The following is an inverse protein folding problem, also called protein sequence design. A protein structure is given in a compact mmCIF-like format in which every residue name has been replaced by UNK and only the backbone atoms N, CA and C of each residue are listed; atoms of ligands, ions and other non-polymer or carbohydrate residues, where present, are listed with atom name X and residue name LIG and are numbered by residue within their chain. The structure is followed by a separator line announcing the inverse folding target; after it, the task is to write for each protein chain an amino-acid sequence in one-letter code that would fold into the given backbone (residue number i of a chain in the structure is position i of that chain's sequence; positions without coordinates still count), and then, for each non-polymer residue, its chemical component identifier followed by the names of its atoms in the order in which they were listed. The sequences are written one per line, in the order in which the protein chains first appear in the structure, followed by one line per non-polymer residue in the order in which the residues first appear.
data_IF_843785393390
#
_entry.id   IF_843785393390
#
_cell.length_a   1.000
_cell.length_b   1.000
_cell.length_c   1.000
_cell.angle_alpha   90.00
_cell.angle_beta   90.00
_cell.angle_gamma   90.00
#
_symmetry.space_group_name_H-M   'P 1'
#
loop_
_entity.id
_entity.type
_entity.pdbx_description
1 polymer ?
#
# COMPACT_ATOMS: atom_id res chain seq x y z
N UNK A 1 20.62 31.33 -2.44
CA UNK A 1 20.76 31.48 -0.82
C UNK A 1 19.64 31.21 -0.45
N UNK A 2 19.69 29.95 0.27
CA UNK A 2 18.52 29.02 1.17
C UNK A 2 18.83 30.47 2.28
N UNK A 3 17.09 30.62 2.61
CA UNK A 3 16.51 31.27 3.94
C UNK A 3 16.93 30.86 5.14
N UNK A 4 16.76 31.74 6.21
CA UNK A 4 17.55 31.72 7.52
C UNK A 4 16.61 30.35 8.15
N UNK A 5 15.68 29.88 7.90
CA UNK A 5 15.37 29.06 8.85
C UNK A 5 14.86 27.65 8.16
N UNK A 6 15.92 26.88 7.96
CA UNK A 6 15.48 25.47 7.70
C UNK A 6 16.20 24.67 8.41
N UNK A 7 15.47 23.69 9.57
CA UNK A 7 16.46 22.34 9.93
C UNK A 7 15.58 21.45 9.40
N UNK A 8 16.91 20.87 9.16
CA UNK A 8 17.11 19.41 8.02
C UNK A 8 17.15 17.90 9.47
N UNK A 9 15.99 17.51 9.13
CA UNK A 9 15.63 16.23 10.09
C UNK A 9 15.39 15.21 9.25
N UNK A 10 16.42 14.44 9.35
CA UNK A 10 15.79 13.01 8.25
C UNK A 10 15.38 13.02 6.93
N UNK A 11 15.95 13.97 5.77
CA UNK A 11 15.58 14.32 4.85
C UNK A 11 14.23 14.27 4.17
N UNK A 12 13.85 15.32 5.17
CA UNK A 12 12.51 16.07 4.61
C UNK A 12 12.33 17.64 5.10
N UNK A 13 12.25 18.00 4.05
CA UNK A 13 12.00 19.75 4.28
C UNK A 13 10.65 20.25 4.74
N UNK A 14 10.49 20.61 6.32
CA UNK A 14 9.40 21.00 6.51
C UNK A 14 9.67 22.43 6.83
N UNK A 15 8.77 23.29 6.36
CA UNK A 15 8.61 24.51 6.19
C UNK A 15 8.20 24.98 7.79
N UNK A 16 8.45 25.68 8.16
CA UNK A 16 8.64 25.93 10.13
C UNK A 16 6.81 26.36 10.34
N UNK A 17 6.00 26.29 9.24
CA UNK A 17 4.97 26.23 9.75
C UNK A 17 3.79 25.45 10.14
N UNK A 18 4.22 24.26 9.39
CA UNK A 18 3.62 23.30 9.94
C UNK A 18 3.36 22.95 11.05
N UNK A 19 2.19 22.06 11.88
CA UNK A 19 2.06 21.50 13.14
C UNK A 19 2.19 19.76 12.75
N UNK A 20 3.14 19.25 13.58
CA UNK A 20 3.76 17.68 13.45
C UNK A 20 2.43 16.76 13.66
N UNK A 21 2.41 16.36 12.64
CA UNK A 21 1.29 15.57 12.88
C UNK A 21 1.73 14.23 14.11
N UNK A 22 0.46 13.80 14.40
CA UNK A 22 0.47 12.67 15.75
C UNK A 22 0.75 11.16 15.14
N UNK A 23 -0.36 11.24 14.21
CA UNK A 23 -0.08 9.42 12.88
C UNK A 23 1.01 9.69 12.47
N UNK A 24 1.36 8.47 12.42
CA UNK A 24 2.30 8.24 12.04
C UNK A 24 4.55 7.98 13.30
N UNK A 25 3.88 8.62 14.46
CA UNK A 25 4.70 8.59 15.56
C UNK A 25 4.49 7.38 16.27
N UNK A 26 5.58 6.83 16.37
CA UNK A 26 6.02 5.80 17.53
C UNK A 26 5.88 6.34 18.81
N UNK A 27 5.58 5.19 19.66
CA UNK A 27 6.01 6.09 21.37
C UNK A 27 6.93 6.78 21.62
N UNK A 28 8.09 6.46 21.34
CA UNK A 28 9.28 7.26 21.74
C UNK A 28 8.95 8.63 20.68
N UNK A 29 8.56 8.91 19.72
CA UNK A 29 8.27 9.50 19.28
C UNK A 29 7.24 10.43 19.66
N UNK A 30 5.97 10.18 20.24
CA UNK A 30 4.89 10.81 21.03
C UNK A 30 5.63 11.23 22.43
N UNK A 31 6.04 10.51 23.24
CA UNK A 31 7.17 10.55 24.34
C UNK A 31 7.49 12.10 24.00
N UNK A 32 8.68 12.16 23.39
CA UNK A 32 9.35 13.48 22.80
C UNK A 32 8.79 14.81 22.17
N UNK A 33 7.52 14.56 21.21
CA UNK A 33 6.72 15.58 20.83
C UNK A 33 5.51 16.44 22.21
N UNK A 34 5.36 15.45 23.53
CA UNK A 34 4.78 15.76 24.53
C UNK A 34 6.12 16.71 25.21
N UNK A 35 7.23 16.19 25.41
CA UNK A 35 8.47 17.00 26.32
C UNK A 35 8.97 16.32 27.53
N UNK A 36 9.37 16.53 28.03
CA UNK A 36 9.85 15.97 29.67
C UNK A 36 8.97 16.29 30.57
N UNK A 37 8.35 17.23 30.17
CA UNK A 37 7.17 17.51 31.59
C UNK A 37 6.31 16.61 31.41
N UNK A 38 5.99 15.96 30.55
CA UNK A 38 4.76 15.05 30.78
C UNK A 38 5.42 13.57 30.61
N UNK A 39 4.14 13.24 31.92
CA UNK A 39 4.89 11.73 32.12
C UNK A 39 4.73 10.47 30.94
N UNK A 40 5.48 9.68 30.98
CA UNK A 40 5.37 8.69 29.89
C UNK A 40 4.26 7.59 29.65
N UNK A 41 3.42 7.87 30.67
CA UNK A 41 2.26 7.13 30.36
C UNK A 41 0.57 8.29 29.59
N UNK A 42 1.22 9.23 29.55
CA UNK A 42 0.83 10.48 28.59
C UNK A 42 0.63 9.95 27.13
N UNK A 43 1.87 9.71 26.30
CA UNK A 43 2.14 9.07 25.37
C UNK A 43 1.52 7.77 25.05
N UNK A 44 1.54 6.80 25.93
CA UNK A 44 0.84 5.58 25.92
C UNK A 44 -0.96 6.05 25.85
N UNK A 45 -1.57 6.97 26.69
CA UNK A 45 -3.08 7.35 26.72
C UNK A 45 -3.30 7.91 25.00
N UNK A 46 -2.66 8.65 24.86
CA UNK A 46 -2.79 9.24 23.14
C UNK A 46 -2.45 8.12 22.56
N UNK A 47 -1.42 7.89 22.42
CA UNK A 47 -1.04 6.48 21.34
C UNK A 47 -2.26 5.52 21.28
N UNK A 48 -2.86 4.94 22.54
CA UNK A 48 -4.17 4.31 22.58
C UNK A 48 -4.98 4.71 22.24
N UNK A 49 -5.08 5.64 22.18
CA UNK A 49 -6.39 6.87 21.53
C UNK A 49 -6.23 6.90 19.93
N UNK A 50 -5.23 7.11 19.61
CA UNK A 50 -5.04 7.63 17.89
C UNK A 50 -4.98 5.70 17.36
N UNK A 51 -4.41 5.28 17.91
CA UNK A 51 -4.13 3.61 16.86
C UNK A 51 -5.10 2.82 17.14
N UNK A 52 -5.60 2.33 18.56
CA UNK A 52 -6.51 1.45 19.27
C UNK A 52 -7.81 1.94 18.94
N UNK A 53 -8.27 3.30 19.60
CA UNK A 53 -9.77 3.57 19.55
C UNK A 53 -9.78 4.16 18.64
N UNK A 54 -9.05 4.78 17.79
CA UNK A 54 -9.34 5.56 16.30
C UNK A 54 -9.63 7.02 16.64
N UNK A 55 -9.35 7.66 17.67
CA UNK A 55 -10.01 8.96 17.74
C UNK A 55 -9.44 9.60 16.78
N UNK A 56 -9.87 10.90 15.86
CA UNK A 56 -10.03 11.55 14.75
C UNK A 56 -9.56 12.87 15.64
N UNK A 57 -9.95 13.76 16.55
CA UNK A 57 -9.65 14.58 17.17
C UNK A 57 -8.87 14.90 18.27
N UNK A 58 -7.73 14.97 18.74
CA UNK A 58 -7.20 15.41 20.16
C UNK A 58 -8.09 16.27 21.40
N UNK A 59 -8.93 16.96 20.85
CA UNK A 59 -9.60 17.57 21.92
C UNK A 59 -10.96 16.22 22.29
N UNK A 60 -11.26 15.11 21.60
CA UNK A 60 -11.64 14.40 21.78
C UNK A 60 -11.32 13.21 22.77
N UNK A 61 -9.82 12.97 23.19
CA UNK A 61 -9.58 12.25 23.91
C UNK A 61 -9.45 12.69 25.91
N UNK A 62 -10.75 12.05 25.86
CA UNK A 62 -11.22 12.27 27.13
C UNK A 62 -10.21 11.79 28.86
N UNK A 63 -9.82 10.91 28.39
CA UNK A 63 -8.54 10.00 29.37
C UNK A 63 -7.58 11.34 29.86
N UNK A 64 -7.05 12.38 28.84
CA UNK A 64 -6.44 13.66 28.98
C UNK A 64 -6.92 14.77 29.54
N UNK A 65 -6.41 15.76 30.20
CA UNK A 65 -6.62 16.78 31.17
C UNK A 65 -7.48 17.73 30.27
N UNK A 66 -8.16 18.68 30.44
CA UNK A 66 -8.76 19.36 29.24
C UNK A 66 -7.67 20.66 28.59
N UNK A 67 -7.15 21.07 29.72
CA UNK A 67 -5.72 21.95 29.53
C UNK A 67 -5.09 21.12 28.58
N UNK A 68 -4.47 20.13 28.44
CA UNK A 68 -3.25 19.45 28.26
C UNK A 68 -3.89 19.13 26.35
N UNK A 69 -5.30 18.83 26.45
CA UNK A 69 -6.14 18.68 25.48
C UNK A 69 -6.23 19.97 24.39
N UNK A 70 -6.50 21.20 24.60
CA UNK A 70 -6.24 22.02 24.33
C UNK A 70 -4.74 22.47 23.93
N UNK A 71 -3.86 22.82 24.51
CA UNK A 71 -2.40 22.80 24.72
C UNK A 71 -2.24 21.82 23.33
N UNK A 72 -2.13 20.78 23.39
CA UNK A 72 -1.76 19.56 22.19
C UNK A 72 -2.38 19.98 20.88
N UNK A 73 -3.32 20.11 20.75
CA UNK A 73 -4.88 20.51 19.67
C UNK A 73 -3.77 22.50 19.13
N UNK A 74 -3.11 23.31 20.06
CA UNK A 74 -2.91 24.38 19.18
C UNK A 74 -1.14 24.48 18.62
N UNK A 75 -0.80 22.95 18.88
CA UNK A 75 0.72 22.93 18.29
C UNK A 75 1.03 21.82 17.35
N UNK A 76 0.16 20.03 17.50
CA UNK A 76 0.02 19.15 16.90
C UNK A 76 -1.13 19.19 16.13
N UNK A 77 -0.73 18.64 15.12
CA UNK A 77 -2.22 18.02 14.24
C UNK A 77 -2.60 16.94 14.26
N UNK A 78 -3.57 16.34 13.87
CA UNK A 78 -3.80 14.82 14.12
C UNK A 78 -3.33 13.98 12.94
N UNK A 79 -3.16 14.48 11.57
CA UNK A 79 -2.39 14.16 10.17
C UNK A 79 -3.12 13.24 9.33
N UNK A 80 -4.46 12.90 9.92
CA UNK A 80 -5.36 12.00 9.13
C UNK A 80 -5.79 12.43 7.63
N UNK A 81 -5.53 11.84 6.32
CA UNK A 81 -6.02 11.96 5.30
C UNK A 81 -8.02 12.58 5.34
N UNK A 82 -8.39 13.61 4.63
CA UNK A 82 -9.54 13.61 4.48
C UNK A 82 -10.13 12.87 3.09
N UNK A 83 -11.31 13.01 3.15
CA UNK A 83 -12.15 12.34 2.02
C UNK A 83 -11.63 13.21 0.44
N UNK A 84 -11.63 13.10 -0.28
CA UNK A 84 -12.19 14.11 -1.61
C UNK A 84 -12.95 13.11 -2.18
N UNK A 85 -13.14 12.11 -2.37
CA UNK A 85 -13.91 11.35 -2.74
C UNK A 85 -14.44 10.22 -2.64
N UNK A 86 -15.66 9.36 -2.72
CA UNK A 86 -15.68 7.89 -2.71
C UNK A 86 -16.46 7.25 -3.91
N UNK A 87 -15.83 6.34 -4.04
CA UNK A 87 -16.62 5.39 -5.62
C UNK A 87 -17.30 4.29 -5.09
N UNK A 88 -18.43 3.46 -5.19
CA UNK A 88 -18.40 2.19 -4.90
C UNK A 88 -18.58 1.69 -6.25
N UNK A 89 -17.65 0.20 -6.26
CA UNK A 89 -18.67 -0.65 -7.03
C UNK A 89 -19.72 -1.52 -6.85
N UNK A 90 -19.94 -2.67 -7.51
CA UNK A 90 -21.40 -3.61 -7.51
C UNK A 90 -21.10 -4.32 -6.95
N UNK A 91 -19.73 -4.58 -6.48
CA UNK A 91 -18.88 -5.77 -6.22
C UNK A 91 -18.70 -5.60 -4.35
N UNK A 92 -19.58 -4.36 -4.06
CA UNK A 92 -18.67 -3.72 -2.88
C UNK A 92 -17.56 -3.03 -2.44
N UNK A 93 -17.18 -3.28 -3.34
CA UNK A 93 -15.30 -2.38 -3.61
C UNK A 93 -15.43 -1.45 -3.55
N UNK A 94 -14.86 -0.24 -2.81
CA UNK A 94 -14.81 0.81 -1.97
C UNK A 94 -13.70 1.67 -2.66
N UNK A 95 -13.60 3.08 -3.90
CA UNK A 95 -11.89 3.67 -3.79
C UNK A 95 -12.48 4.71 -3.03
N UNK A 96 -11.37 5.14 -2.64
CA UNK A 96 -11.22 6.46 -1.96
C UNK A 96 -10.24 7.49 -2.40
N UNK A 97 -10.53 8.57 -3.00
CA UNK A 97 -9.89 9.66 -3.05
C UNK A 97 -9.33 10.50 -1.81
N UNK A 98 -7.79 10.26 -1.30
CA UNK A 98 -7.84 10.84 0.19
C UNK A 98 -7.11 12.31 -0.46
N UNK A 99 -7.30 13.14 0.35
CA UNK A 99 -6.58 14.47 0.55
C UNK A 99 -5.63 14.62 1.91
N UNK A 100 -4.29 14.42 1.83
CA UNK A 100 -3.32 15.10 1.93
C UNK A 100 -2.73 16.43 2.45
N UNK A 101 -2.16 16.86 3.88
CA UNK A 101 -2.16 17.95 4.27
C UNK A 101 -1.43 19.14 3.35
N UNK A 102 -0.70 18.81 2.07
CA UNK A 102 -0.49 19.28 1.42
C UNK A 102 -1.11 19.58 -0.14
N UNK A 103 -2.37 19.21 0.05
CA UNK A 103 -3.63 19.05 -0.98
C UNK A 103 -3.17 17.85 -2.00
N UNK A 104 -2.27 17.46 -1.94
CA UNK A 104 -1.82 16.10 -3.31
C UNK A 104 -3.28 15.17 -2.42
N UNK A 105 -3.54 14.20 -3.52
CA UNK A 105 -4.23 13.29 -3.31
C UNK A 105 -3.71 11.83 -3.47
N UNK A 106 -4.10 10.72 -2.50
CA UNK A 106 -3.86 9.34 -2.58
C UNK A 106 -4.95 8.59 -3.06
N UNK A 107 -4.90 7.82 -3.62
CA UNK A 107 -5.71 6.34 -3.67
C UNK A 107 -5.74 5.54 -2.51
N UNK A 108 -7.01 4.65 -1.79
CA UNK A 108 -6.89 3.50 -0.95
C UNK A 108 -8.27 3.27 -1.39
N UNK A 109 -8.23 1.48 -1.49
CA UNK A 109 -9.09 0.59 -1.97
C UNK A 109 -9.87 -0.39 -0.54
N UNK A 110 -11.11 -0.33 0.03
CA UNK A 110 -11.22 -1.40 0.66
C UNK A 110 -11.88 -2.55 -0.62
N UNK A 111 -11.46 -3.65 0.08
CA UNK A 111 -12.18 -4.82 -1.12
C UNK A 111 -12.59 -6.09 0.24
N UNK A 112 -13.65 -5.42 0.73
CA UNK A 112 -14.66 -6.49 1.50
C UNK A 112 -15.06 -7.94 0.28
N UNK A 113 -14.59 -9.04 1.54
CA UNK A 113 -14.47 -10.13 1.01
C UNK A 113 -16.00 -11.39 2.02
N UNK A 114 -17.07 -11.10 1.25
CA UNK A 114 -17.97 -12.25 2.26
C UNK A 114 -17.91 -13.35 1.96
N UNK A 115 -17.78 -14.09 2.61
CA UNK A 115 -17.72 -15.90 2.53
C UNK A 115 -19.12 -16.43 3.34
N UNK A 116 -19.44 -17.61 3.38
CA UNK A 116 -20.61 -18.05 4.26
C UNK A 116 -20.24 -18.26 5.61
N UNK A 117 -18.57 -18.33 6.33
CA UNK A 117 -18.18 -18.19 7.37
C UNK A 117 -17.64 -16.82 8.24
N UNK A 118 -17.44 -16.12 6.56
CA UNK A 118 -16.20 -15.09 7.62
C UNK A 118 -16.23 -13.82 6.30
N UNK A 119 -16.84 -12.74 7.51
CA UNK A 119 -16.18 -11.79 6.49
C UNK A 119 -14.73 -11.15 6.55
N UNK A 120 -13.66 -10.90 5.49
CA UNK A 120 -12.85 -11.18 5.51
C UNK A 120 -12.53 -8.81 4.21
N UNK A 121 -11.65 -8.22 5.26
CA UNK A 121 -11.42 -7.23 4.65
C UNK A 121 -10.27 -6.95 4.53
N UNK A 122 -9.90 -6.68 2.81
CA UNK A 122 -8.44 -6.32 2.37
C UNK A 122 -8.38 -4.75 2.07
N UNK A 123 -7.30 -3.94 2.86
CA UNK A 123 -7.63 -2.63 2.57
C UNK A 123 -6.08 -2.16 1.28
N UNK A 124 -6.16 -1.72 0.40
CA UNK A 124 -5.07 -1.71 -0.86
C UNK A 124 -4.83 0.02 -0.26
N UNK A 125 -3.62 0.04 0.14
CA UNK A 125 -2.55 1.50 0.62
C UNK A 125 -2.02 1.94 -0.53
N UNK A 126 -1.54 3.23 -0.76
CA UNK A 126 -0.38 4.08 -1.40
C UNK A 126 0.50 3.79 -0.89
N UNK A 127 2.17 4.48 -1.25
CA UNK A 127 3.36 4.34 -0.37
C UNK A 127 3.99 5.70 -1.29
N UNK A 128 3.40 6.09 -2.19
CA UNK A 128 3.94 7.66 -2.82
C UNK A 128 2.52 8.45 -3.38
N UNK A 129 2.88 9.92 -3.94
CA UNK A 129 2.24 10.34 -4.62
C UNK A 129 2.56 10.32 -6.09
N UNK A 130 1.74 9.47 -6.83
CA UNK A 130 2.46 8.70 -7.84
C UNK A 130 3.37 7.69 -7.61
N UNK A 131 4.23 7.51 -8.91
CA UNK A 131 5.52 6.05 -8.92
C UNK A 131 6.11 6.34 -10.34
N UNK A 132 7.46 5.92 -9.75
CA UNK A 132 8.73 6.21 -10.27
C UNK A 132 9.29 5.00 -11.82
N UNK A 133 8.02 4.04 -11.54
CA UNK A 133 9.39 3.09 -11.96
C UNK A 133 8.56 2.69 -13.31
N UNK A 134 7.76 3.15 -14.12
CA UNK A 134 6.55 3.59 -15.57
C UNK A 134 6.97 2.33 -15.80
N UNK A 135 5.64 0.82 -15.26
CA UNK A 135 5.67 -0.04 -15.85
C UNK A 135 3.96 0.33 -16.86
N UNK A 136 4.52 -0.48 -18.30
CA UNK A 136 3.63 0.51 -19.33
C UNK A 136 2.39 -0.37 -19.32
N UNK A 137 2.00 -1.14 -18.22
CA UNK A 137 0.36 -1.64 -18.04
C UNK A 137 0.23 -0.84 -16.63
N UNK A 138 0.07 -0.13 -16.43
CA UNK A 138 -0.21 0.62 -14.73
C UNK A 138 -0.29 2.01 -14.96
N UNK A 139 -1.72 2.63 -15.02
CA UNK A 139 -1.75 4.45 -14.87
C UNK A 139 -1.21 5.04 -13.92
N UNK A 140 -0.86 4.27 -12.55
CA UNK A 140 0.27 4.96 -11.81
C UNK A 140 1.15 5.83 -12.25
N UNK A 141 1.61 4.94 -13.37
CA UNK A 141 2.92 4.95 -13.91
C UNK A 141 2.82 5.95 -15.18
N UNK A 142 1.70 6.72 -15.34
CA UNK A 142 1.68 7.84 -16.43
C UNK A 142 1.63 9.13 -15.36
N UNK A 143 2.18 9.38 -14.12
CA UNK A 143 1.46 9.88 -13.61
C UNK A 143 3.14 10.41 -13.46
N UNK A 144 3.70 9.83 -13.33
CA UNK A 144 5.71 10.17 -12.59
C UNK A 144 5.24 10.05 -11.23
N UNK A 145 6.71 10.64 -10.51
CA UNK A 145 6.65 10.63 -8.83
C UNK A 145 6.21 11.89 -8.62
N UNK A 146 5.43 12.53 -7.49
CA UNK A 146 5.65 13.44 -7.30
C UNK A 146 6.69 13.74 -5.93
N UNK A 147 6.17 12.91 -4.97
CA UNK A 147 6.96 12.40 -3.56
C UNK A 147 6.25 10.80 -3.18
N UNK A 148 7.37 10.67 -2.07
CA UNK A 148 7.11 9.78 -1.00
C UNK A 148 5.98 10.31 0.11
N UNK A 149 5.46 8.91 0.15
CA UNK A 149 4.27 9.30 1.37
C UNK A 149 5.04 9.32 2.78
N UNK A 150 4.56 10.17 3.82
CA UNK A 150 5.07 9.76 5.06
C UNK A 150 4.61 8.84 5.86
N UNK A 151 4.84 8.02 6.91
CA UNK A 151 4.64 7.17 7.90
C UNK A 151 2.98 7.30 7.97
N UNK A 152 2.85 8.75 8.51
CA UNK A 152 1.40 9.06 8.91
C UNK A 152 0.50 8.66 8.19
N UNK A 153 0.95 9.26 6.93
CA UNK A 153 0.04 9.53 5.32
C UNK A 153 0.21 7.76 4.83
N UNK A 154 0.59 6.85 5.37
CA UNK A 154 0.79 5.24 4.99
C UNK A 154 -0.14 5.11 5.76
N UNK A 155 -0.27 5.02 7.25
CA UNK A 155 -1.08 4.74 8.46
C UNK A 155 -2.34 5.15 8.46
N UNK A 156 -2.47 6.82 8.15
CA UNK A 156 -3.71 7.26 8.32
C UNK A 156 -4.83 6.70 7.05
N UNK A 157 -4.35 6.32 5.88
CA UNK A 157 -4.91 5.40 4.80
C UNK A 157 -5.95 4.21 5.54
N UNK A 158 -5.35 3.66 6.64
CA UNK A 158 -5.87 2.34 7.32
C UNK A 158 -6.62 3.12 7.90
N UNK A 159 -6.47 3.50 9.08
CA UNK A 159 -6.87 4.28 9.80
C UNK A 159 -8.26 4.85 9.19
N UNK A 160 -8.25 5.92 8.42
CA UNK A 160 -9.25 6.28 7.54
C UNK A 160 -10.56 5.06 6.93
N UNK A 161 -10.13 4.21 6.49
CA UNK A 161 -11.16 3.12 6.07
C UNK A 161 -11.41 2.63 7.42
N UNK A 162 -10.38 1.79 8.26
CA UNK A 162 -10.91 1.64 9.56
C UNK A 162 -12.14 2.26 10.11
N UNK A 163 -12.29 3.50 10.65
CA UNK A 163 -12.81 4.26 11.49
C UNK A 163 -14.15 4.24 10.21
N UNK A 164 -14.05 4.82 8.82
CA UNK A 164 -15.73 4.53 8.42
C UNK A 164 -16.28 3.59 7.94
N UNK A 165 -15.99 2.59 8.13
CA UNK A 165 -16.03 0.61 8.34
C UNK A 165 -15.94 -0.04 9.86
N UNK A 166 -16.40 0.80 10.71
CA UNK A 166 -16.14 0.22 12.14
C UNK A 166 -15.36 -0.80 11.95
N UNK A 167 -14.42 -1.19 11.62
CA UNK A 167 -13.81 -2.36 11.48
C UNK A 167 -12.94 -2.92 13.00
N UNK A 168 -13.47 -3.53 13.24
CA UNK A 168 -12.63 -3.76 15.02
C UNK A 168 -11.23 -4.46 14.83
N UNK A 169 -10.58 -4.26 15.62
CA UNK A 169 -9.15 -4.61 16.20
C UNK A 169 -9.53 -4.62 17.47
N UNK A 170 -8.22 -6.08 17.55
CA UNK A 170 -7.40 -6.66 16.64
C UNK A 170 -8.17 -7.16 15.97
N UNK A 171 -7.83 -7.82 14.72
CA UNK A 171 -8.59 -7.51 13.46
C UNK A 171 -7.51 -9.36 12.81
N UNK A 172 -7.88 -10.12 12.85
CA UNK A 172 -8.00 -11.35 12.28
C UNK A 172 -8.27 -11.35 10.89
N UNK A 173 -8.96 -10.54 10.41
CA UNK A 173 -10.33 -10.74 9.43
C UNK A 173 -9.78 -9.88 8.35
N UNK A 174 -8.63 -8.66 8.72
CA UNK A 174 -8.25 -7.29 7.80
C UNK A 174 -6.65 -7.74 7.49
N UNK A 175 -6.86 -7.63 5.95
CA UNK A 175 -5.34 -7.42 5.23
C UNK A 175 -4.62 -6.22 4.54
N UNK A 176 -3.76 -6.31 4.88
CA UNK A 176 -3.41 -4.83 4.28
C UNK A 176 -2.44 -5.11 3.20
N UNK A 177 -2.43 -4.52 1.89
CA UNK A 177 -1.57 -4.60 0.59
C UNK A 177 -1.30 -3.23 0.42
N UNK A 178 -0.07 -3.07 0.18
CA UNK A 178 0.78 -1.94 -0.43
C UNK A 178 1.19 -2.37 -1.55
N UNK A 179 0.08 -2.08 -2.53
CA UNK A 179 -0.29 -2.42 -4.24
C UNK A 179 -0.97 -1.39 -4.79
N UNK A 180 -1.36 -0.30 -4.09
CA UNK A 180 -1.65 0.91 -4.34
C UNK A 180 -0.64 1.99 -5.26
N UNK A 181 -1.19 3.41 -5.18
CA UNK A 181 0.05 4.12 -5.79
C UNK A 181 1.69 3.91 -5.43
N UNK A 182 2.41 3.43 -6.22
CA UNK A 182 4.24 3.88 -5.52
C UNK A 182 4.62 2.66 -5.72
N UNK A 183 6.59 2.75 -5.64
CA UNK A 183 6.99 1.56 -5.05
C UNK A 183 6.79 1.49 -4.29
N UNK A 184 7.02 0.66 -3.09
CA UNK A 184 7.14 0.70 -1.62
C UNK A 184 9.01 0.25 -1.36
N UNK A 185 9.18 -0.24 -1.81
CA UNK A 185 11.19 0.22 -1.65
C UNK A 185 11.82 1.07 -1.50
N UNK A 186 11.27 2.43 -2.64
CA UNK A 186 11.67 3.37 -2.83
C UNK A 186 11.04 4.10 -1.70
N UNK A 187 10.59 4.17 -0.99
CA UNK A 187 10.21 4.57 0.19
C UNK A 187 9.99 3.72 1.78
N UNK A 188 11.01 2.87 1.53
CA UNK A 188 11.34 1.57 2.76
C UNK A 188 11.47 1.82 3.98
N UNK A 189 11.98 3.35 4.27
CA UNK A 189 12.37 3.67 5.78
C UNK A 189 10.67 4.17 6.06
N UNK A 190 9.36 5.02 5.59
CA UNK A 190 8.39 4.91 5.82
C UNK A 190 7.87 4.18 5.89
N UNK A 191 7.76 2.98 5.47
CA UNK A 191 7.16 2.00 4.92
C UNK A 191 7.25 0.59 5.80
N UNK A 192 8.58 0.94 6.76
CA UNK A 192 9.12 -0.16 7.92
C UNK A 192 8.20 0.65 9.05
N UNK A 193 8.41 1.96 9.35
CA UNK A 193 7.92 2.75 10.68
C UNK A 193 6.63 2.25 10.29
N UNK A 194 5.97 2.57 9.58
CA UNK A 194 4.24 2.52 9.14
C UNK A 194 3.73 1.18 9.42
N UNK A 195 4.46 0.16 9.38
CA UNK A 195 4.81 -1.43 9.34
C UNK A 195 4.51 -1.32 10.80
N UNK A 196 5.64 -0.91 11.37
CA UNK A 196 5.87 -1.31 12.84
C UNK A 196 4.54 -0.76 13.72
N UNK A 197 4.05 0.27 13.09
CA UNK A 197 3.35 1.19 13.78
C UNK A 197 1.57 0.19 13.65
N UNK A 198 1.04 -0.03 12.48
CA UNK A 198 0.48 -0.83 11.99
C UNK A 198 0.54 -2.54 12.92
N UNK A 199 1.39 -2.99 12.87
CA UNK A 199 1.92 -4.43 14.07
C UNK A 199 2.04 -4.04 15.71
N UNK A 200 1.84 -3.15 15.72
CA UNK A 200 2.39 -2.69 17.72
C UNK A 200 1.19 -3.07 18.18
N UNK A 201 1.21 -4.29 19.69
CA UNK A 201 0.22 -4.84 19.80
C UNK A 201 -0.77 -3.66 20.49
N UNK A 202 0.45 -2.79 21.15
CA UNK A 202 -0.31 -1.82 22.12
C UNK A 202 -1.31 -0.36 21.12
N UNK A 203 -1.41 -0.80 19.73
CA UNK A 203 -2.09 -0.11 18.79
C UNK A 203 -3.08 -0.76 18.22
N UNK A 204 -3.17 -0.52 16.52
CA UNK A 204 -3.64 -1.31 15.49
C UNK A 204 -4.02 -2.94 15.88
N UNK A 205 -2.13 -3.45 16.16
CA UNK A 205 -2.26 -5.02 16.66
C UNK A 205 -2.54 -5.69 15.39
N UNK A 206 -2.03 -5.34 14.08
CA UNK A 206 -2.34 -6.58 13.13
C UNK A 206 -0.85 -7.43 13.04
N UNK A 207 -1.01 -8.80 12.59
CA UNK A 207 -0.19 -9.87 12.83
C UNK A 207 0.80 -9.52 11.11
N UNK A 208 1.87 -9.44 11.01
CA UNK A 208 2.74 -9.06 10.06
C UNK A 208 2.13 -10.07 8.67
N UNK A 209 1.34 -11.39 9.29
CA UNK A 209 0.92 -12.53 7.94
C UNK A 209 0.03 -11.89 7.61
N UNK A 210 -0.49 -10.39 7.78
CA UNK A 210 -1.58 -10.17 7.38
C UNK A 210 -1.00 -8.71 6.45
N UNK A 211 0.18 -8.37 6.60
CA UNK A 211 0.11 -7.37 5.68
C UNK A 211 0.84 -7.92 4.53
N UNK A 212 0.97 -7.57 3.30
CA UNK A 212 2.27 -7.52 2.00
C UNK A 212 2.54 -6.44 1.36
N UNK A 213 3.42 -6.41 0.91
CA UNK A 213 4.45 -5.41 0.22
C UNK A 213 4.38 -6.20 -1.59
N UNK A 214 4.35 -5.52 -1.89
CA UNK A 214 4.90 -5.27 -3.41
C UNK A 214 5.48 -5.12 -3.50
N UNK A 215 6.60 -5.31 -4.92
CA UNK A 215 7.92 -4.60 -5.34
C UNK A 215 7.88 -4.98 -6.71
N UNK A 216 8.42 -3.66 -7.75
CA UNK A 216 8.49 -4.12 -9.33
C UNK A 216 10.03 -4.69 -9.38
N UNK A 217 10.95 -4.78 -8.31
CA UNK A 217 11.87 -5.55 -7.96
C UNK A 217 13.62 -4.52 -7.96
N UNK A 218 13.46 -3.48 -6.52
CA UNK A 218 14.24 -3.06 -6.28
C UNK A 218 15.69 -3.77 -5.91
N UNK A 219 16.12 -4.18 -6.42
CA UNK A 219 17.17 -5.14 -5.90
C UNK A 219 18.30 -4.89 -4.35
N UNK A 220 18.37 -3.94 -4.28
CA UNK A 220 19.40 -3.90 -3.05
C UNK A 220 18.44 -3.46 -2.12
N UNK A 221 17.08 -2.87 -2.14
CA UNK A 221 16.36 -3.02 -0.89
C UNK A 221 15.37 -3.97 -0.71
N UNK A 222 15.47 -5.19 -1.54
CA UNK A 222 14.87 -6.50 -0.88
C UNK A 222 15.88 -7.27 -0.10
N UNK A 223 17.09 -6.86 -0.04
CA UNK A 223 18.29 -7.54 0.94
C UNK A 223 17.71 -6.55 2.42
N UNK A 224 17.66 -4.75 1.92
CA UNK A 224 17.02 -4.38 3.37
C UNK A 224 16.31 -5.03 3.84
N UNK A 225 15.02 -5.07 3.32
CA UNK A 225 13.75 -5.47 3.65
C UNK A 225 13.74 -6.98 4.40
N UNK A 226 14.99 -7.60 3.92
CA UNK A 226 14.95 -8.77 4.52
C UNK A 226 15.33 -8.86 5.86
N UNK A 227 16.45 -7.82 6.25
CA UNK A 227 16.85 -7.79 7.80
C UNK A 227 16.07 -6.98 8.78
N UNK A 228 14.85 -6.43 8.58
CA UNK A 228 14.27 -5.85 9.13
C UNK A 228 13.15 -6.93 9.62
N UNK A 229 13.45 -6.51 11.72
CA UNK A 229 13.03 -7.55 12.16
C UNK A 229 11.27 -7.53 12.16
N UNK A 230 10.30 -6.56 12.07
CA UNK A 230 9.52 -6.03 11.43
C UNK A 230 8.89 -5.86 10.34
N UNK A 231 8.79 -6.97 9.25
CA UNK A 231 8.71 -6.68 8.04
C UNK A 231 6.86 -7.11 7.51
N UNK A 232 7.00 -6.58 6.44
CA UNK A 232 5.29 -7.65 5.63
C UNK A 232 6.07 -8.72 5.09
N UNK A 233 4.72 -9.53 4.71
CA UNK A 233 5.05 -10.44 3.18
C UNK A 233 5.92 -10.00 2.16
N UNK A 234 6.55 -10.15 1.37
CA UNK A 234 6.82 -10.20 0.05
C UNK A 234 6.58 -10.66 -1.51
N UNK A 235 5.87 -9.79 -1.89
CA UNK A 235 5.23 -9.72 -3.40
C UNK A 235 6.19 -9.22 -4.65
N UNK A 236 6.66 -9.84 -5.37
CA UNK A 236 7.31 -9.36 -6.58
C UNK A 236 6.55 -9.21 -8.03
N UNK A 237 6.10 -8.41 -8.68
CA UNK A 237 6.13 -8.05 -9.52
C UNK A 237 6.77 -8.40 -10.58
N UNK A 238 6.72 -9.71 -11.11
CA UNK A 238 7.54 -10.32 -12.20
C UNK A 238 7.31 -10.21 -13.49
N UNK A 239 6.07 -10.26 -13.94
CA UNK A 239 5.22 -9.20 -15.40
C UNK A 239 6.10 -10.10 -16.81
N UNK A 240 6.80 -10.43 -16.35
CA UNK A 240 7.82 -10.90 -17.85
C UNK A 240 8.06 -12.93 -17.52
N UNK A 241 8.79 -13.52 -18.78
CA UNK A 241 9.27 -14.97 -18.24
C UNK A 241 10.65 -14.70 -18.44
N UNK A 242 11.46 -13.62 -19.33
CA UNK A 242 12.10 -13.39 -19.48
C UNK A 242 12.24 -12.19 -19.87
N UNK A 243 13.87 -11.67 -19.68
CA UNK A 243 14.65 -10.47 -19.29
C UNK A 243 14.25 -9.46 -20.34
N UNK A 244 14.03 -9.23 -21.85
CA UNK A 244 14.01 -8.88 -23.30
C UNK A 244 12.16 -8.19 -22.81
N UNK A 245 11.58 -8.99 -22.51
CA UNK A 245 10.53 -8.66 -22.27
C UNK A 245 10.23 -8.07 -21.32
N UNK A 246 10.49 -8.14 -20.24
CA UNK A 246 10.74 -7.90 -19.01
C UNK A 246 11.30 -6.34 -18.75
N UNK A 247 12.08 -6.20 -19.90
CA UNK A 247 13.20 -4.87 -20.26
C UNK A 247 12.16 -3.75 -21.08
N UNK A 248 10.77 -4.13 -21.40
CA UNK A 248 9.80 -3.42 -22.27
C UNK A 248 8.59 -3.16 -21.68
N UNK A 249 8.12 -3.77 -20.33
CA UNK A 249 7.07 -4.28 -19.55
C UNK A 249 7.39 -3.05 -18.58
N UNK A 250 9.10 -3.48 -17.80
CA UNK A 250 8.91 -3.00 -16.80
C UNK A 250 10.31 -2.13 -16.99
N UNK A 251 10.80 -0.85 -17.23
CA UNK A 251 11.86 -0.37 -17.66
C UNK A 251 13.23 -0.35 -16.45
N UNK A 252 12.58 -0.25 -15.10
CA UNK A 252 13.01 -0.87 -14.14
C UNK A 252 14.51 -1.69 -14.25
N UNK A 253 13.83 -2.58 -15.22
CA UNK A 253 14.46 -4.00 -15.68
C UNK A 253 16.24 -3.49 -16.01
N UNK A 254 16.38 -2.38 -16.63
CA UNK A 254 17.76 -1.95 -17.12
C UNK A 254 18.82 -1.56 -16.64
N UNK A 255 17.83 -1.18 -14.98
CA UNK A 255 18.82 -0.77 -13.57
C UNK A 255 19.12 -2.39 -12.91
N UNK A 256 18.02 -3.22 -12.94
CA UNK A 256 18.23 -4.57 -12.09
C UNK A 256 17.62 -5.42 -13.13
N UNK A 257 18.49 -6.41 -13.39
CA UNK A 257 17.89 -7.70 -14.37
C UNK A 257 17.46 -8.18 -13.70
N UNK A 258 16.58 -9.09 -14.54
CA UNK A 258 16.10 -10.42 -14.12
C UNK A 258 16.51 -10.90 -13.24
N UNK A 259 17.88 -11.99 -13.66
CA UNK A 259 18.83 -12.71 -12.93
C UNK A 259 19.16 -12.19 -11.53
N UNK A 260 19.33 -10.87 -11.48
CA UNK A 260 19.54 -10.29 -9.93
C UNK A 260 18.38 -10.26 -9.32
N UNK A 261 17.22 -9.97 -9.57
CA UNK A 261 15.62 -10.10 -8.90
C UNK A 261 15.77 -11.42 -8.48
N UNK A 262 16.01 -12.41 -9.41
CA UNK A 262 15.96 -13.65 -9.12
C UNK A 262 16.68 -14.56 -7.93
N UNK A 263 18.06 -13.85 -7.86
CA UNK A 263 19.04 -14.33 -7.20
C UNK A 263 18.55 -13.43 -5.85
N UNK A 264 18.34 -12.09 -5.62
CA UNK A 264 17.76 -11.40 -4.57
C UNK A 264 16.59 -11.92 -3.78
N UNK A 265 15.95 -12.40 -4.51
CA UNK A 265 14.31 -13.61 -4.55
C UNK A 265 14.84 -14.79 -3.65
N UNK A 266 15.81 -15.30 -4.10
CA UNK A 266 16.63 -16.99 -3.49
C UNK A 266 17.14 -16.62 -2.13
N UNK A 267 17.74 -14.99 -2.29
CA UNK A 267 18.74 -14.80 -1.01
C UNK A 267 17.71 -14.27 0.20
N UNK A 268 16.50 -13.82 0.31
CA UNK A 268 15.31 -13.64 0.78
C UNK A 268 14.95 -14.08 2.03
N UNK A 269 15.37 -13.56 3.57
CA UNK A 269 15.30 -14.52 4.47
C UNK A 269 13.58 -15.16 4.55
N UNK A 270 13.47 -16.06 4.69
CA UNK A 270 12.01 -16.58 4.28
C UNK A 270 11.63 -17.01 5.73
N UNK A 271 10.37 -16.91 6.53
CA UNK A 271 9.88 -17.26 7.99
C UNK A 271 9.75 -18.33 7.40
N UNK A 272 9.63 -19.72 8.15
CA UNK A 272 9.06 -20.82 8.05
C UNK A 272 7.62 -20.83 6.95
N UNK A 273 6.92 -19.97 8.10
CA UNK A 273 5.48 -20.36 7.23
C UNK A 273 5.12 -19.50 5.91
N UNK A 274 5.94 -18.16 5.69
CA UNK A 274 6.08 -17.78 4.53
C UNK A 274 6.44 -18.43 3.10
N UNK A 275 6.10 -17.30 2.16
CA UNK A 275 6.54 -17.55 0.33
C UNK A 275 6.43 -16.79 -0.33
N UNK A 276 7.46 -16.55 -0.87
CA UNK A 276 7.68 -15.35 -2.02
C UNK A 276 6.32 -15.46 -2.81
N UNK A 277 5.10 -14.50 -3.16
CA UNK A 277 4.46 -14.49 -4.26
C UNK A 277 5.13 -13.60 -4.82
N UNK A 278 4.88 -14.05 -6.58
CA UNK A 278 5.23 -13.65 -7.50
C UNK A 278 3.82 -12.94 -8.46
N UNK A 279 3.87 -11.90 -8.18
CA UNK A 279 2.29 -11.28 -9.46
C UNK A 279 2.86 -11.04 -10.54
N UNK A 280 2.11 -11.61 -11.43
CA UNK A 280 1.97 -11.53 -13.13
C UNK A 280 0.70 -11.26 -13.93
N UNK A 281 0.77 -10.22 -14.51
CA UNK A 281 0.16 -9.81 -15.24
C UNK A 281 -0.24 -9.98 -16.76
N UNK A 282 -1.30 -11.01 -16.54
CA UNK A 282 -1.15 -11.35 -18.10
C UNK A 282 -1.88 -10.35 -19.34
N UNK A 283 -0.93 -9.99 -20.23
CA UNK A 283 -1.20 -9.39 -21.81
C UNK A 283 -1.41 -9.75 -22.70
N UNK A 284 -2.17 -9.99 -23.19
CA UNK A 284 -2.94 -10.52 -24.57
C UNK A 284 -1.99 -10.23 -25.61
N UNK A 285 -1.47 -11.73 -25.82
CA UNK A 285 -0.36 -11.72 -27.28
C UNK A 285 0.80 -11.36 -26.79
N UNK A 286 1.46 -11.02 -25.75
CA UNK A 286 2.35 -10.65 -25.23
C UNK A 286 3.42 -11.74 -24.26
N UNK A 287 2.82 -11.77 -23.27
CA UNK A 287 3.40 -12.54 -22.06
C UNK A 287 2.96 -13.67 -21.41
N UNK A 288 1.41 -13.87 -22.91
CA UNK A 288 0.55 -15.28 -22.20
C UNK A 288 0.93 -16.24 -22.70
N UNK A 289 1.97 -16.43 -23.59
CA UNK A 289 2.02 -17.83 -24.40
C UNK A 289 2.18 -19.03 -23.19
N UNK A 290 1.97 -20.26 -23.65
CA UNK A 290 2.35 -21.95 -23.53
C UNK A 290 3.99 -21.41 -23.00
N UNK A 291 4.80 -20.76 -23.80
CA UNK A 291 6.37 -20.76 -23.63
C UNK A 291 6.60 -20.12 -22.46
N UNK A 292 5.77 -18.61 -22.51
CA UNK A 292 5.66 -18.02 -21.24
C UNK A 292 5.51 -18.39 -20.10
N UNK A 293 4.37 -19.38 -19.76
CA UNK A 293 4.19 -20.82 -18.62
C UNK A 293 5.56 -21.34 -18.07
N UNK A 294 5.93 -21.77 -19.34
CA UNK A 294 7.10 -22.83 -19.05
C UNK A 294 8.47 -21.93 -18.33
N UNK A 295 8.53 -20.85 -18.83
CA UNK A 295 9.47 -20.02 -18.77
C UNK A 295 9.40 -19.92 -17.29
N UNK A 296 8.25 -18.94 -16.93
CA UNK A 296 7.90 -18.66 -15.87
C UNK A 296 8.14 -19.94 -15.02
N UNK A 297 7.81 -21.30 -14.63
CA UNK A 297 7.93 -22.47 -14.23
C UNK A 297 9.76 -22.41 -14.01
N UNK A 298 10.67 -22.21 -15.05
CA UNK A 298 12.20 -22.79 -15.18
C UNK A 298 12.26 -21.32 -13.96
N UNK A 299 12.14 -20.23 -14.28
CA UNK A 299 12.46 -19.11 -13.32
C UNK A 299 12.35 -19.17 -12.22
N UNK A 300 10.95 -20.05 -11.40
CA UNK A 300 10.85 -19.99 -10.12
C UNK A 300 10.67 -21.47 -9.11
N UNK A 301 10.86 -22.38 -10.28
CA UNK A 301 11.05 -23.91 -9.44
C UNK A 301 11.43 -24.03 -8.32
N UNK A 302 12.81 -23.13 -8.06
CA UNK A 302 13.76 -23.94 -7.10
C UNK A 302 13.40 -22.64 -6.14
N UNK A 303 12.39 -22.31 -5.80
CA UNK A 303 12.27 -20.95 -4.60
C UNK A 303 10.87 -21.76 -4.17
N UNK A 304 10.60 -21.14 -2.56
CA UNK A 304 9.96 -21.32 -1.67
C UNK A 304 8.47 -20.22 -2.54
N UNK A 305 7.99 -20.22 -3.23
CA UNK A 305 7.28 -19.47 -3.10
C UNK A 305 5.33 -20.11 -4.42
N UNK A 306 4.52 -19.08 -4.79
CA UNK A 306 3.25 -18.65 -5.14
C UNK A 306 3.55 -17.78 -6.18
N UNK A 307 2.74 -18.07 -7.38
CA UNK A 307 1.97 -17.34 -8.73
C UNK A 307 0.86 -16.67 -8.56
N UNK A 308 0.95 -15.05 -8.56
CA UNK A 308 -0.69 -14.93 -8.83
C UNK A 308 -0.93 -13.90 -10.47
N UNK A 309 -1.58 -15.14 -10.74
CA UNK A 309 -1.84 -14.23 -12.04
C UNK A 309 -3.20 -13.58 -12.30
N UNK A 310 -3.24 -12.46 -12.80
CA UNK A 310 -3.59 -11.36 -12.86
C UNK A 310 -3.71 -10.66 -14.58
N UNK A 311 -5.45 -11.01 -15.10
CA UNK A 311 -5.66 -11.07 -16.14
C UNK A 311 -5.65 -9.23 -16.12
N UNK A 312 -5.39 -8.53 -17.29
CA UNK A 312 -4.56 -7.24 -17.19
C UNK A 312 -6.31 -6.15 -16.70
N UNK A 313 -6.26 -5.14 -16.72
CA UNK A 313 -7.61 -4.33 -16.19
C UNK A 313 -6.94 -3.63 -17.07
N UNK A 314 -8.16 -3.15 -18.15
CA UNK A 314 -7.70 -2.11 -18.93
C UNK A 314 -7.78 -0.81 -18.78
N UNK A 315 -7.19 -0.08 -19.07
CA UNK A 315 -7.46 1.52 -18.49
C UNK A 315 -7.19 2.81 -20.00
N UNK A 316 -7.26 3.90 -19.86
CA UNK A 316 -6.98 4.74 -20.67
C UNK A 316 -5.79 4.94 -20.57
N UNK A 317 -4.90 5.53 -22.09
CA UNK A 317 -3.63 5.49 -22.41
C UNK A 317 -2.67 3.97 -21.92
N UNK A 318 -3.51 3.08 -21.59
CA UNK A 318 -3.01 1.13 -21.46
C UNK A 318 -2.85 0.84 -22.99
N UNK A 319 -1.96 0.32 -23.86
CA UNK A 319 -1.97 0.08 -25.00
C UNK A 319 -2.06 -1.22 -25.05
N UNK A 320 -2.58 -2.57 -24.05
CA UNK A 320 -1.98 -3.57 -24.03
C UNK A 320 -4.04 -3.95 -23.76
N UNK A 321 -4.24 -5.20 -23.97
CA UNK A 321 -5.22 -6.35 -24.22
C UNK A 321 -5.57 -6.88 -22.75
N UNK A 322 -6.53 -7.21 -22.64
CA UNK A 322 -6.89 -8.47 -21.68
C UNK A 322 -6.80 -9.71 -22.38
N UNK A 323 -6.56 -11.26 -21.77
CA UNK A 323 -6.73 -12.14 -22.50
C UNK A 323 -7.92 -12.71 -22.40
N UNK A 324 -8.44 -13.17 -23.02
CA UNK A 324 -9.55 -14.57 -22.57
C UNK A 324 -9.38 -14.91 -21.65
N UNK A 325 -10.42 -15.75 -20.91
CA UNK A 325 -10.73 -16.47 -19.70
C UNK A 325 -9.99 -17.76 -20.09
N UNK A 326 -9.74 -18.42 -21.26
CA UNK A 326 -9.62 -19.43 -22.10
C UNK A 326 -7.57 -19.86 -21.42
N UNK A 327 -7.46 -18.36 -22.34
CA UNK A 327 -5.62 -18.48 -22.22
C UNK A 327 -5.22 -18.26 -20.74
N UNK A 328 -6.12 -17.37 -19.67
CA UNK A 328 -5.69 -17.29 -18.44
C UNK A 328 -5.63 -18.98 -18.28
N UNK A 329 -6.28 -19.97 -18.23
CA UNK A 329 -6.73 -20.87 -17.53
C UNK A 329 -5.60 -21.83 -17.85
N UNK A 330 -5.28 -21.74 -19.40
CA UNK A 330 -4.27 -22.78 -20.21
C UNK A 330 -2.88 -22.43 -19.16
N UNK A 331 -2.58 -21.02 -19.09
CA UNK A 331 -1.36 -20.72 -18.57
C UNK A 331 -1.46 -20.80 -17.33
N UNK A 332 -2.23 -21.05 -16.13
CA UNK A 332 -2.19 -21.84 -14.56
C UNK A 332 -2.33 -22.88 -14.85
N UNK A 333 -2.78 -23.76 -15.19
CA UNK A 333 -2.79 -24.84 -15.69
C UNK A 333 -1.44 -25.69 -15.63
N UNK A 334 -0.84 -24.95 -16.66
CA UNK A 334 1.05 -24.80 -17.28
C UNK A 334 1.72 -25.09 -15.62
N UNK A 335 1.48 -23.46 -15.03
CA UNK A 335 1.89 -23.33 -13.98
C UNK A 335 1.63 -24.30 -12.70
N UNK A 336 0.59 -24.33 -12.39
CA UNK A 336 0.05 -25.00 -11.07
C UNK A 336 0.78 -26.23 -11.44
N UNK A 337 1.20 -27.13 -12.51
CA UNK A 337 1.71 -28.05 -12.40
C UNK A 337 3.17 -28.23 -11.37
N UNK A 338 3.53 -27.53 -11.34
CA UNK A 338 5.25 -26.76 -10.80
C UNK A 338 4.82 -26.18 -9.30
N UNK A 339 3.80 -25.08 -9.22
CA UNK A 339 3.82 -24.49 -7.58
C UNK A 339 2.40 -23.73 -7.85
N UNK A 340 2.19 -23.63 -6.35
CA UNK A 340 0.87 -23.11 -6.47
C UNK A 340 0.30 -21.96 -7.26
N UNK A 341 -0.46 -21.45 -7.93
CA UNK A 341 -1.02 -20.85 -8.96
C UNK A 341 -2.14 -20.27 -8.40
N UNK A 342 -2.68 -19.17 -8.62
CA UNK A 342 -3.49 -18.54 -8.45
C UNK A 342 -4.36 -17.47 -9.82
N UNK A 343 -5.53 -17.19 -9.96
CA UNK A 343 -5.88 -16.26 -10.76
C UNK A 343 -6.84 -15.36 -9.94
N UNK A 344 -6.08 -14.30 -10.04
CA UNK A 344 -6.72 -12.51 -8.74
C UNK A 344 -7.97 -12.69 -9.38
N UNK A 345 -9.21 -12.41 -8.69
CA UNK A 345 -10.72 -12.10 -9.37
C UNK A 345 -10.04 -10.61 -9.22
N UNK A 346 -10.50 -9.63 -10.32
CA UNK A 346 -10.57 -8.30 -10.29
C UNK A 346 -12.10 -7.76 -9.14
N UNK A 347 -11.08 -6.82 -8.83
CA UNK A 347 -12.00 -6.02 -7.79
C UNK A 347 -12.72 -4.70 -8.23
N UNK A 348 -13.62 -3.74 -7.78
CA UNK A 348 -13.44 -2.64 -8.73
C UNK A 348 -13.00 -2.18 -9.77
N UNK A 349 -13.46 -3.23 -11.13
CA UNK A 349 -12.79 -2.63 -12.41
C UNK A 349 -13.68 -1.62 -12.80
N UNK A 350 -15.45 -1.43 -12.37
CA UNK A 350 -16.11 -0.61 -13.10
C UNK A 350 -16.39 0.99 -12.41
N UNK A 351 -15.25 1.07 -10.85
CA UNK A 351 -14.72 1.93 -10.38
C UNK A 351 -13.30 2.44 -10.59
N UNK A 352 -12.65 1.79 -11.54
CA UNK A 352 -10.99 1.69 -11.98
C UNK A 352 -9.99 1.22 -10.24
N UNK A 353 -10.40 0.76 -9.98
CA UNK A 353 -10.26 0.51 -8.54
C UNK A 353 -9.24 -1.05 -8.36
N UNK A 354 -9.04 -1.59 -9.42
CA UNK A 354 -8.27 -3.11 -9.64
C UNK A 354 -7.01 -2.31 -9.76
N UNK A 355 -5.94 -3.46 -9.59
CA UNK A 355 -4.54 -3.14 -9.55
C UNK A 355 -3.91 -3.01 -11.05
N UNK A 356 -3.11 -1.86 -10.70
CA UNK A 356 -2.68 -1.01 -12.25
C UNK A 356 -3.71 0.08 -12.70
N UNK A 357 -4.87 0.12 -11.79
CA UNK A 357 -6.01 1.46 -12.38
C UNK A 357 -5.89 2.74 -11.53
N UNK A 358 -5.44 2.98 -10.76
CA UNK A 358 -5.44 4.19 -9.73
C UNK A 358 -4.74 5.36 -10.66
N UNK A 359 -5.24 6.34 -10.48
CA UNK A 359 -4.52 7.56 -11.24
C UNK A 359 -4.98 8.60 -10.81
N UNK A 360 -5.67 9.01 -9.74
CA UNK A 360 -6.16 10.42 -9.01
C UNK A 360 -7.47 10.91 -10.08
N UNK A 361 -7.63 10.42 -11.22
CA UNK A 361 -8.85 10.91 -11.89
C UNK A 361 -9.99 10.59 -11.18
N UNK A 362 -10.59 11.82 -11.36
CA UNK A 362 -12.19 11.96 -10.73
C UNK A 362 -13.13 11.37 -12.98
N UNK A 363 -13.98 10.74 -12.94
CA UNK A 363 -14.31 9.95 -13.88
C UNK A 363 -15.46 11.12 -14.15
N UNK A 364 -15.16 11.79 -15.24
CA UNK A 364 -16.10 13.14 -15.92
C UNK A 364 -16.13 14.02 -15.27
N UNK A 365 -14.75 15.12 -15.82
CA UNK A 365 -15.17 16.34 -15.30
C UNK A 365 -15.87 17.08 -15.66
N UNK A 366 -16.42 17.83 -15.08
CA UNK A 366 -17.64 18.58 -14.09
C UNK A 366 -18.62 18.13 -13.25
N UNK A 367 -18.07 17.20 -12.45
CA UNK A 367 -19.25 16.70 -11.51
C UNK A 367 -18.97 17.62 -9.81
N UNK A 368 -19.10 18.44 -9.65
CA UNK A 368 -19.73 18.57 -8.10
C UNK A 368 -20.15 17.48 -7.36
N UNK A 369 -19.07 17.27 -6.76
CA UNK A 369 -19.52 15.62 -5.78
C UNK A 369 -19.78 16.28 -4.91
N UNK A 370 -21.58 16.01 -4.05
CA UNK A 370 -22.29 15.89 -3.21
C UNK A 370 -21.65 14.65 -2.75
N UNK A 371 -21.49 14.70 -1.10
CA UNK A 371 -21.44 13.73 -0.09
C UNK A 371 -22.58 13.30 -0.05
N UNK A 372 -22.82 12.04 0.09
CA UNK A 372 -24.38 11.51 0.23
C UNK A 372 -24.09 11.31 1.55
N UNK A 373 -24.58 13.14 2.55
CA UNK A 373 -25.56 12.89 3.53
C UNK A 373 -26.28 12.24 3.76
N UNK A 374 -25.86 11.68 5.33
CA UNK A 374 -27.50 10.39 5.36
C UNK A 374 -28.93 10.97 5.09
N UNK A 375 -29.55 10.53 4.59
CA UNK A 375 -31.25 10.66 4.32
C UNK A 375 -31.45 8.89 4.97
N UNK A 376 -31.78 8.57 6.35
CA UNK A 376 -32.32 7.72 6.72
C UNK A 376 -31.72 6.39 7.31
#
# INVERSE_FOLDING_TARGET
MLGPNMVLLAGVFYTEDMAQAIVGLELPDLQAALGSEQPAFRARQIYDAVYRQRIGDLVQITNLPVSLRKELASRLAMGLPAPAAEYRSTDGTRRYLLELEDQRTVETVLMPEEGPDRKRDTICISSQVGCPVNCQFCLTALMGLERNLTAGEIVGQVLFVMRAHEIATPSDRLNIVMMGMGEPLLNLPNVIKATRILTDPAGIGLSPKRITLSTAGIVPKIAELGREPVRPKLAVSLNASNEEQRRELMPITRKYSLKDLIEACKAYPLRPWEKLTFEYVLLKGVNDSDADARRVVKLLAHLNAKVNLIALNPGPGIAFETPDAERVREFQSIVRRAMPCFVRKPRGRDIFAACGQLKREVPGGNGTFKLATDEH
#
